data_IF_939825074651
#
_entry.id   IF_939825074651
#
_cell.length_a   1.000
_cell.length_b   1.000
_cell.length_c   1.000
_cell.angle_alpha   90.00
_cell.angle_beta   90.00
_cell.angle_gamma   90.00
#
_symmetry.space_group_name_H-M   'P 1'
#
loop_
_entity.id
_entity.type
_entity.pdbx_description
1 polymer ?
#
# COMPACT_ATOMS: atom_id res chain seq x y z
N UNK A 1 -27.05 37.35 -24.21
CA UNK A 1 -26.47 37.57 -25.45
C UNK A 1 -26.51 38.55 -25.57
N UNK A 2 -25.32 39.33 -26.34
CA UNK A 2 -24.34 38.88 -26.49
C UNK A 2 -23.03 39.34 -25.42
N UNK A 3 -21.65 38.46 -25.31
CA UNK A 3 -20.97 37.54 -25.76
C UNK A 3 -19.87 37.10 -25.24
N UNK A 4 -19.59 36.43 -24.39
CA UNK A 4 -18.22 35.45 -25.26
C UNK A 4 -16.94 35.63 -24.58
N UNK A 5 -16.60 35.25 -23.40
CA UNK A 5 -15.02 35.25 -22.95
C UNK A 5 -14.63 33.88 -22.57
N UNK A 6 -14.37 32.42 -23.79
CA UNK A 6 -14.23 31.72 -23.75
C UNK A 6 -12.51 31.67 -23.27
N UNK A 7 -12.17 31.20 -21.86
CA UNK A 7 -11.61 31.28 -20.88
C UNK A 7 -10.42 30.03 -21.59
N UNK A 8 -9.53 30.19 -22.50
CA UNK A 8 -8.50 28.84 -22.94
C UNK A 8 -8.53 28.07 -21.75
N UNK A 9 -8.71 26.56 -21.64
CA UNK A 9 -8.31 25.67 -20.83
C UNK A 9 -6.69 25.36 -21.73
N UNK A 10 -5.56 25.41 -20.62
CA UNK A 10 -4.45 25.09 -21.12
C UNK A 10 -4.70 23.32 -21.11
N UNK A 11 -4.29 23.35 -22.10
CA UNK A 11 -3.48 21.45 -21.95
C UNK A 11 -1.96 22.08 -22.14
N UNK A 12 -1.67 21.31 -20.99
CA UNK A 12 -0.18 21.27 -21.32
C UNK A 12 0.31 19.60 -21.95
N UNK A 13 0.62 20.30 -23.17
CA UNK A 13 1.47 19.53 -23.78
C UNK A 13 2.92 19.14 -23.39
N UNK A 14 3.13 17.99 -22.78
CA UNK A 14 4.45 17.73 -22.48
C UNK A 14 5.27 17.41 -23.37
N UNK A 15 6.08 18.42 -23.63
CA UNK A 15 6.97 18.12 -24.87
C UNK A 15 8.32 17.69 -24.15
N UNK A 16 8.94 16.26 -25.00
CA UNK A 16 9.74 14.98 -24.48
C UNK A 16 11.21 15.96 -23.95
N UNK A 17 11.06 17.54 -23.55
CA UNK A 17 12.29 17.98 -23.21
C UNK A 17 12.52 17.61 -21.24
N UNK A 18 11.29 17.58 -20.86
CA UNK A 18 10.88 17.20 -19.45
C UNK A 18 11.31 15.45 -18.68
N UNK A 19 11.68 14.91 -20.01
CA UNK A 19 12.27 13.43 -19.61
C UNK A 19 14.03 13.50 -19.63
N UNK A 20 14.45 14.31 -20.28
CA UNK A 20 15.81 14.10 -20.81
C UNK A 20 16.54 15.62 -19.03
N UNK A 21 15.52 16.06 -19.19
CA UNK A 21 15.75 16.38 -17.55
C UNK A 21 15.63 15.63 -16.11
N UNK A 22 14.77 14.76 -16.13
CA UNK A 22 14.44 13.76 -15.23
C UNK A 22 16.17 12.62 -15.22
N UNK A 23 16.36 12.69 -16.54
CA UNK A 23 17.34 11.66 -16.32
C UNK A 23 18.94 12.27 -16.08
N UNK A 24 18.85 13.47 -16.54
CA UNK A 24 20.10 14.50 -16.29
C UNK A 24 20.22 14.61 -14.21
N UNK A 25 19.05 14.67 -13.91
CA UNK A 25 18.75 15.21 -12.42
C UNK A 25 19.34 13.43 -12.08
N UNK A 26 18.71 12.46 -12.29
CA UNK A 26 18.90 11.21 -11.84
C UNK A 26 20.55 10.58 -12.24
N UNK A 27 21.41 11.31 -12.90
CA UNK A 27 23.01 10.87 -13.01
C UNK A 27 23.66 11.45 -11.98
N UNK A 28 22.79 13.06 -11.92
CA UNK A 28 23.31 14.13 -11.00
C UNK A 28 23.37 13.49 -9.63
N UNK A 29 22.12 12.95 -8.92
CA UNK A 29 21.75 12.30 -8.07
C UNK A 29 22.86 11.56 -7.57
N UNK A 30 22.80 9.94 -8.38
CA UNK A 30 23.65 9.10 -8.42
C UNK A 30 25.41 9.39 -7.91
N UNK A 31 25.91 10.27 -8.95
CA UNK A 31 27.20 10.84 -9.05
C UNK A 31 27.30 11.51 -7.57
N UNK A 32 26.48 12.50 -7.27
CA UNK A 32 26.80 13.20 -6.09
C UNK A 32 26.26 12.43 -4.54
N UNK A 33 25.65 10.60 -5.16
CA UNK A 33 25.68 9.90 -3.64
C UNK A 33 26.79 8.87 -3.50
N UNK A 34 27.53 8.52 -4.44
CA UNK A 34 28.87 8.03 -4.79
C UNK A 34 30.37 8.79 -4.25
N UNK A 35 29.92 10.24 -4.60
CA UNK A 35 30.71 11.51 -3.94
C UNK A 35 30.39 12.07 -2.52
N UNK A 36 29.54 11.11 -1.85
CA UNK A 36 29.23 11.46 -0.54
C UNK A 36 30.29 11.01 0.79
N UNK A 37 30.82 11.93 1.44
CA UNK A 37 31.69 11.34 2.95
C UNK A 37 31.68 10.42 3.33
N UNK A 38 29.92 9.81 3.93
CA UNK A 38 29.93 9.15 4.84
C UNK A 38 30.08 7.44 3.99
N UNK A 39 29.98 7.29 2.21
CA UNK A 39 29.90 6.40 1.85
C UNK A 39 31.57 6.15 1.76
N UNK A 40 32.24 7.07 1.43
CA UNK A 40 33.75 6.73 1.34
C UNK A 40 34.30 6.66 2.84
N UNK A 41 33.52 6.76 3.83
CA UNK A 41 34.25 6.18 4.97
C UNK A 41 33.81 5.12 5.50
N UNK A 42 32.64 4.37 5.24
CA UNK A 42 31.83 3.95 5.24
C UNK A 42 32.70 2.26 4.92
N UNK A 43 33.32 2.59 3.11
CA UNK A 43 34.18 1.56 2.50
C UNK A 43 35.74 1.72 2.92
N UNK A 44 36.54 2.52 3.33
CA UNK A 44 37.75 2.41 4.78
C UNK A 44 37.29 1.80 6.32
N UNK A 45 35.99 1.82 6.36
CA UNK A 45 36.38 1.57 7.67
C UNK A 45 35.75 -0.17 7.14
N UNK A 46 35.13 -0.50 6.56
CA UNK A 46 35.03 -2.05 5.86
C UNK A 46 36.82 -3.03 5.42
N UNK A 47 37.21 -1.83 4.86
CA UNK A 47 39.36 -2.42 4.61
C UNK A 47 39.86 -2.26 5.51
N UNK A 48 39.74 -1.84 7.10
CA UNK A 48 40.07 -2.28 8.13
C UNK A 48 40.09 -2.35 9.20
N UNK A 49 38.58 -3.29 9.24
CA UNK A 49 38.26 -4.42 9.93
C UNK A 49 38.37 -5.60 9.07
N UNK A 50 39.63 -5.58 7.99
CA UNK A 50 39.54 -7.41 7.71
C UNK A 50 41.16 -6.98 7.62
N UNK A 51 42.35 -6.21 8.53
CA UNK A 51 43.44 -6.85 8.71
C UNK A 51 44.14 -6.89 9.80
N UNK A 52 42.94 -6.97 10.91
CA UNK A 52 43.29 -6.95 12.20
C UNK A 52 42.45 -8.02 12.77
N UNK A 53 42.57 -9.45 12.75
CA UNK A 53 42.67 -10.54 13.02
C UNK A 53 43.95 -11.70 13.47
N UNK A 54 44.13 -12.07 14.64
CA UNK A 54 45.39 -12.92 14.87
C UNK A 54 44.81 -13.86 14.96
N UNK A 55 46.08 -14.99 14.40
CA UNK A 55 45.50 -16.56 14.07
C UNK A 55 46.01 -17.03 15.70
N UNK A 56 45.53 -17.99 16.10
CA UNK A 56 45.33 -19.28 16.84
C UNK A 56 45.07 -18.70 18.53
N UNK A 57 44.04 -19.90 19.16
CA UNK A 57 44.27 -19.94 20.05
C UNK A 57 43.17 -21.41 20.44
N UNK A 58 43.50 -22.33 20.69
CA UNK A 58 42.64 -23.59 20.76
C UNK A 58 40.94 -24.06 21.73
N UNK A 59 40.76 -24.68 21.89
CA UNK A 59 39.55 -24.88 22.47
C UNK A 59 39.48 -24.83 24.34
N UNK A 60 38.56 -24.04 24.56
CA UNK A 60 38.50 -23.98 25.99
C UNK A 60 36.93 -23.42 26.40
N UNK A 61 36.43 -24.49 27.01
CA UNK A 61 35.40 -24.18 27.48
C UNK A 61 34.13 -23.20 27.46
N UNK A 62 32.89 -23.13 26.69
CA UNK A 62 31.50 -22.64 26.21
C UNK A 62 31.08 -22.59 27.75
N UNK A 63 31.52 -21.13 28.50
CA UNK A 63 30.17 -20.76 29.95
C UNK A 63 29.23 -20.55 29.15
N UNK A 64 27.76 -21.25 29.44
CA UNK A 64 26.62 -21.05 29.37
C UNK A 64 26.21 -19.71 29.81
N UNK A 65 25.26 -18.58 29.33
CA UNK A 65 25.07 -17.44 30.01
C UNK A 65 24.01 -17.62 30.93
N UNK A 66 23.99 -16.91 32.11
CA UNK A 66 23.10 -17.28 33.00
C UNK A 66 21.44 -17.03 32.38
N UNK A 67 20.59 -17.94 32.84
CA UNK A 67 19.63 -18.60 32.62
C UNK A 67 18.48 -17.18 32.97
N UNK A 68 19.12 -15.99 33.57
CA UNK A 68 17.90 -14.92 34.08
C UNK A 68 17.96 -13.86 32.79
N UNK A 69 18.97 -13.45 31.88
CA UNK A 69 18.56 -12.83 30.95
C UNK A 69 17.55 -12.74 29.55
N UNK A 70 18.12 -14.35 29.26
CA UNK A 70 16.34 -14.26 28.05
C UNK A 70 15.22 -14.07 29.05
N UNK A 71 14.79 -14.28 29.99
CA UNK A 71 13.59 -14.52 30.53
C UNK A 71 12.94 -12.97 31.05
N UNK A 72 14.24 -12.40 31.31
CA UNK A 72 14.23 -10.58 31.85
C UNK A 72 13.30 -10.33 30.62
N UNK A 73 14.26 -10.03 29.62
CA UNK A 73 13.93 -9.92 28.00
C UNK A 73 12.50 -9.88 27.27
N UNK A 74 12.11 -11.45 27.57
CA UNK A 74 10.86 -11.43 26.91
C UNK A 74 9.72 -10.99 28.03
N UNK A 75 10.00 -10.68 29.39
CA UNK A 75 9.27 -10.27 30.41
C UNK A 75 8.67 -8.89 30.10
N UNK A 76 9.63 -8.10 29.67
CA UNK A 76 9.93 -6.49 29.59
C UNK A 76 9.30 -6.25 28.50
N UNK A 77 9.67 -7.07 27.09
CA UNK A 77 9.10 -7.04 26.01
C UNK A 77 7.54 -7.39 25.74
N UNK A 78 7.12 -8.24 26.82
CA UNK A 78 5.41 -8.51 27.00
C UNK A 78 4.49 -7.20 27.82
N UNK A 79 5.66 -6.90 28.45
CA UNK A 79 5.29 -5.58 29.55
C UNK A 79 4.66 -4.47 28.78
N UNK A 80 6.35 -3.76 28.17
CA UNK A 80 5.67 -2.63 27.07
C UNK A 80 4.59 -2.66 26.13
N UNK A 81 4.50 -4.34 25.69
CA UNK A 81 3.01 -4.25 24.65
C UNK A 81 2.11 -3.84 25.81
N UNK A 82 1.69 -4.31 26.43
CA UNK A 82 0.62 -3.88 27.35
C UNK A 82 -0.03 -2.85 27.74
N UNK A 83 1.33 -1.59 27.65
CA UNK A 83 1.10 -0.18 27.15
C UNK A 83 0.85 0.79 26.39
N UNK A 84 0.26 -0.34 25.04
CA UNK A 84 0.38 0.06 23.69
C UNK A 84 -1.19 0.35 23.35
N UNK A 85 -1.74 1.71 22.91
CA UNK A 85 -2.84 1.63 22.32
C UNK A 85 -3.00 1.92 20.77
N UNK A 86 -3.81 1.30 19.65
CA UNK A 86 -3.19 2.13 18.64
C UNK A 86 -4.75 2.87 17.92
N UNK A 87 -5.01 3.80 17.34
CA UNK A 87 -6.03 4.11 16.79
C UNK A 87 -5.65 3.52 15.05
N UNK A 88 -6.99 2.91 14.45
CA UNK A 88 -6.92 2.35 13.15
C UNK A 88 -8.09 3.42 12.40
N UNK A 89 -7.70 4.17 11.64
CA UNK A 89 -8.72 4.67 11.07
C UNK A 89 -8.92 4.36 9.73
N UNK A 90 -10.59 3.89 10.42
CA UNK A 90 -11.32 2.73 9.30
C UNK A 90 -11.46 3.86 7.68
N UNK A 91 -11.37 3.08 6.84
CA UNK A 91 -11.74 3.38 5.29
C UNK A 91 -12.72 3.01 5.07
N UNK A 92 -13.41 3.34 4.47
CA UNK A 92 -15.38 2.90 4.14
C UNK A 92 -15.83 3.78 2.98
N UNK A 93 -17.46 3.43 2.35
CA UNK A 93 -18.07 4.15 1.90
C UNK A 93 -19.35 4.25 2.45
N UNK A 94 -19.37 4.78 3.30
CA UNK A 94 -20.56 4.42 4.57
C UNK A 94 -21.29 3.30 4.80
N UNK A 95 -21.14 2.72 3.46
CA UNK A 95 -22.48 1.51 3.21
C UNK A 95 -21.44 0.14 3.47
N UNK A 96 -19.89 0.12 3.15
CA UNK A 96 -19.40 -1.32 3.52
C UNK A 96 -17.72 -0.87 3.81
N UNK A 97 -17.10 -1.17 4.84
CA UNK A 97 -16.07 -1.39 5.61
C UNK A 97 -14.78 -1.68 3.92
N UNK A 98 -14.06 -0.72 3.77
CA UNK A 98 -12.47 -1.08 2.45
C UNK A 98 -11.64 -1.92 3.22
N UNK A 99 -11.61 -3.66 1.96
CA UNK A 99 -10.55 -4.54 2.82
C UNK A 99 -9.36 -4.14 3.38
N UNK A 100 -8.70 -3.02 3.09
CA UNK A 100 -7.53 -2.42 3.60
C UNK A 100 -7.47 -2.52 4.93
N UNK A 101 -8.28 -2.00 5.63
CA UNK A 101 -9.17 -1.93 7.02
C UNK A 101 -8.48 -2.68 7.49
N UNK A 102 -8.88 -4.22 7.63
CA UNK A 102 -8.96 -5.96 7.71
C UNK A 102 -7.75 -5.31 8.09
N UNK A 103 -6.83 -5.38 7.05
CA UNK A 103 -5.03 -5.62 7.07
C UNK A 103 -4.35 -4.78 8.08
N UNK A 104 -5.03 -3.41 8.07
CA UNK A 104 -4.25 -2.32 9.70
C UNK A 104 -4.75 -2.86 10.80
N UNK A 105 -6.14 -3.80 10.67
CA UNK A 105 -6.36 -3.98 12.21
C UNK A 105 -5.21 -5.45 12.44
N UNK A 106 -5.22 -6.26 12.21
CA UNK A 106 -4.25 -7.41 11.64
C UNK A 106 -2.95 -6.55 12.32
N UNK A 107 -2.27 -5.56 11.66
CA UNK A 107 -0.78 -5.05 12.09
C UNK A 107 -0.86 -4.55 13.21
N UNK A 108 -2.05 -3.52 13.55
CA UNK A 108 -2.14 -2.38 14.79
C UNK A 108 -2.13 -3.90 15.79
N UNK A 109 -2.87 -4.66 16.17
CA UNK A 109 -2.63 -6.05 16.90
C UNK A 109 -1.42 -6.25 16.89
N UNK A 110 -0.01 -6.44 16.16
CA UNK A 110 0.78 -7.00 15.93
C UNK A 110 1.48 -5.87 16.86
N UNK A 111 1.20 -5.21 17.31
CA UNK A 111 1.90 -4.07 18.06
C UNK A 111 1.99 -4.14 20.04
N UNK A 112 0.09 -5.22 20.11
CA UNK A 112 0.00 -5.47 21.08
C UNK A 112 -0.83 -4.47 22.13
N UNK A 113 -1.40 -4.61 22.79
CA UNK A 113 -2.51 -3.57 23.62
C UNK A 113 -3.73 -3.45 22.81
N UNK A 114 -4.76 -2.22 23.38
CA UNK A 114 -5.85 -2.29 23.05
C UNK A 114 -5.75 -1.60 21.30
N UNK A 115 -6.64 -2.00 20.53
CA UNK A 115 -6.68 -1.55 19.18
C UNK A 115 -8.50 -0.96 19.48
N UNK A 116 -8.10 0.33 19.24
CA UNK A 116 -9.67 1.29 18.52
C UNK A 116 -9.58 1.62 17.06
N UNK A 117 -11.14 1.79 16.47
CA UNK A 117 -10.96 2.13 15.09
C UNK A 117 -12.12 3.63 15.62
N UNK A 118 -11.46 4.44 14.46
CA UNK A 118 -12.27 5.09 13.97
C UNK A 118 -13.16 5.33 13.00
N UNK A 119 -14.66 4.95 12.85
CA UNK A 119 -15.41 5.15 12.07
C UNK A 119 -16.01 6.52 11.86
N UNK A 120 -15.75 7.19 10.63
CA UNK A 120 -16.20 9.03 10.31
C UNK A 120 -16.62 8.89 8.78
N UNK A 121 -17.78 9.27 9.26
CA UNK A 121 -18.79 9.44 7.75
C UNK A 121 -19.98 10.18 7.86
N UNK A 122 -20.95 10.02 6.59
CA UNK A 122 -22.17 10.96 6.72
C UNK A 122 -23.60 10.02 7.52
N UNK A 123 -23.30 8.45 6.92
CA UNK A 123 -24.21 7.55 7.40
C UNK A 123 -23.19 6.56 7.60
N UNK A 124 -22.60 6.17 8.56
CA UNK A 124 -21.75 5.33 8.61
C UNK A 124 -21.84 4.26 9.87
N UNK A 125 -23.21 4.16 10.43
CA UNK A 125 -23.68 3.30 11.62
C UNK A 125 -23.11 1.69 11.08
N UNK A 126 -23.67 1.59 9.33
CA UNK A 126 -24.01 -0.17 9.56
C UNK A 126 -21.89 -0.23 9.43
N UNK A 127 -21.36 0.29 8.97
CA UNK A 127 -19.90 0.07 8.94
C UNK A 127 -19.24 -0.13 10.40
N UNK A 128 -19.53 0.95 11.38
CA UNK A 128 -19.09 0.82 12.64
C UNK A 128 -20.00 -0.66 13.33
N UNK A 129 -20.91 -1.17 12.88
CA UNK A 129 -21.54 -2.16 13.41
C UNK A 129 -20.63 -3.63 12.91
N UNK A 130 -20.43 -2.94 11.41
CA UNK A 130 -19.56 -4.36 10.48
C UNK A 130 -18.28 -4.57 11.40
N UNK A 131 -17.47 -3.55 11.91
CA UNK A 131 -16.30 -3.05 12.41
C UNK A 131 -16.18 -3.49 14.07
N UNK A 132 -17.38 -3.68 14.39
CA UNK A 132 -17.31 -3.86 15.98
C UNK A 132 -17.45 -5.42 16.13
N UNK A 133 -17.91 -5.94 14.83
CA UNK A 133 -17.84 -7.52 14.72
C UNK A 133 -16.09 -8.13 14.16
N UNK A 134 -15.46 -7.45 14.03
CA UNK A 134 -13.68 -7.70 13.65
C UNK A 134 -13.12 -8.17 14.68
N UNK A 135 -11.95 -9.15 15.09
CA UNK A 135 -11.85 -9.97 15.27
C UNK A 135 -10.24 -8.94 15.77
N UNK A 136 -10.59 -8.42 17.63
CA UNK A 136 -9.18 -7.72 18.04
C UNK A 136 -9.53 -6.49 17.77
N UNK A 137 -10.30 -5.71 17.55
CA UNK A 137 -10.96 -4.27 17.88
C UNK A 137 -11.58 -4.50 19.42
N UNK A 138 -11.21 -3.54 19.97
CA UNK A 138 -11.67 -3.58 21.72
C UNK A 138 -12.67 -2.15 21.27
N UNK A 139 -12.60 -1.35 20.71
CA UNK A 139 -13.83 -0.18 21.10
C UNK A 139 -13.74 0.29 18.68
N UNK A 140 -14.92 0.88 19.00
CA UNK A 140 -15.17 1.45 17.87
C UNK A 140 -16.01 2.99 18.40
N UNK A 141 -14.92 3.47 17.67
CA UNK A 141 -15.64 5.55 17.92
C UNK A 141 -16.25 5.93 16.91
N UNK A 142 -17.03 6.48 16.56
CA UNK A 142 -18.09 6.72 15.96
C UNK A 142 -18.58 8.23 15.60
N UNK A 143 -17.75 8.94 14.72
CA UNK A 143 -18.18 10.34 14.20
C UNK A 143 -19.34 10.11 13.24
N UNK A 144 -20.16 10.84 13.27
CA UNK A 144 -21.62 10.75 11.75
C UNK A 144 -21.56 12.26 11.95
N UNK A 145 -21.74 12.50 10.79
CA UNK A 145 -21.51 14.22 10.55
C UNK A 145 -21.46 14.54 8.92
N UNK A 146 -22.45 15.31 8.29
CA UNK A 146 -22.24 15.88 6.87
C UNK A 146 -20.80 16.80 6.44
N UNK A 147 -19.95 16.58 7.41
CA UNK A 147 -18.65 17.64 6.69
C UNK A 147 -17.87 16.54 6.53
N UNK A 148 -18.13 14.96 7.06
CA UNK A 148 -17.39 14.33 6.39
C UNK A 148 -17.45 12.98 5.29
N UNK A 149 -18.42 14.13 4.26
CA UNK A 149 -18.90 13.96 2.60
C UNK A 149 -17.73 14.09 2.16
N UNK A 150 -17.01 13.04 1.28
CA UNK A 150 -16.14 12.65 0.63
C UNK A 150 -14.94 12.69 1.55
N UNK A 151 -14.60 12.22 2.62
CA UNK A 151 -13.57 12.03 3.50
C UNK A 151 -12.38 12.80 3.17
N UNK A 152 -13.08 13.99 3.39
CA UNK A 152 -12.08 15.13 3.09
C UNK A 152 -10.77 15.15 4.31
N UNK A 153 -9.69 15.13 4.18
CA UNK A 153 -8.34 14.94 5.13
C UNK A 153 -8.67 16.11 5.79
N UNK A 154 -9.10 17.48 5.69
CA UNK A 154 -8.67 18.89 6.17
C UNK A 154 -9.85 18.53 7.18
N UNK A 155 -10.90 17.66 6.77
CA UNK A 155 -12.18 17.41 8.07
C UNK A 155 -12.03 16.62 9.21
N UNK A 156 -11.31 15.40 8.11
CA UNK A 156 -10.68 14.10 9.11
C UNK A 156 -9.51 14.64 10.39
N UNK A 157 -9.22 15.53 10.03
CA UNK A 157 -7.72 15.38 10.32
C UNK A 157 -8.04 16.17 11.85
N UNK A 158 -8.66 17.05 12.12
CA UNK A 158 -9.36 17.80 13.22
C UNK A 158 -9.86 16.44 14.42
N UNK A 159 -10.93 16.00 14.28
CA UNK A 159 -11.10 14.97 14.36
C UNK A 159 -10.35 13.88 14.90
N UNK A 160 -9.60 13.53 14.11
CA UNK A 160 -8.52 12.44 14.87
C UNK A 160 -7.92 13.05 15.96
N UNK A 161 -7.20 14.49 15.63
CA UNK A 161 -6.65 15.45 16.95
C UNK A 161 -7.17 14.98 17.80
N UNK A 162 -8.07 15.77 18.20
CA UNK A 162 -9.32 15.79 19.07
C UNK A 162 -9.43 14.37 19.90
N UNK A 163 -9.85 13.20 18.94
CA UNK A 163 -9.27 11.46 19.37
C UNK A 163 -8.68 11.57 20.10
N UNK A 164 -7.24 12.11 19.76
CA UNK A 164 -6.00 11.62 20.18
C UNK A 164 -6.01 12.50 21.37
N UNK A 165 -5.96 13.49 21.72
CA UNK A 165 -5.98 14.81 23.46
C UNK A 165 -6.89 13.60 23.75
N UNK A 166 -8.34 12.86 23.45
CA UNK A 166 -8.91 12.41 24.36
C UNK A 166 -8.56 11.28 25.30
N UNK A 167 -7.75 10.66 23.91
CA UNK A 167 -7.32 8.96 24.38
C UNK A 167 -6.15 8.59 24.87
N UNK A 168 -5.00 9.80 24.04
CA UNK A 168 -3.95 9.83 24.41
C UNK A 168 -2.90 7.98 23.32
N UNK A 169 -3.59 8.05 22.32
CA UNK A 169 -2.67 6.80 21.79
C UNK A 169 -1.49 6.98 21.81
N UNK A 170 -0.49 6.05 21.51
CA UNK A 170 0.71 5.78 21.29
C UNK A 170 0.98 5.49 19.76
N UNK A 171 -0.30 4.63 18.77
CA UNK A 171 0.28 4.70 17.43
C UNK A 171 -1.20 5.21 16.81
N UNK A 172 -1.09 5.86 15.99
CA UNK A 172 -2.03 6.10 14.82
C UNK A 172 -2.08 5.76 13.40
N UNK A 173 -2.72 4.94 13.02
CA UNK A 173 -2.22 4.31 11.39
C UNK A 173 -3.45 4.44 10.65
N UNK A 174 -3.17 3.80 9.35
CA UNK A 174 -4.78 3.41 8.21
C UNK A 174 -4.31 3.05 7.03
N UNK A 175 -4.41 2.35 6.34
CA UNK A 175 -4.45 1.81 5.05
C UNK A 175 -3.03 2.81 4.29
N UNK A 176 -2.15 2.30 3.48
CA UNK A 176 -1.49 2.92 2.04
C UNK A 176 -2.12 3.00 1.38
N UNK A 177 -3.67 3.10 1.22
CA UNK A 177 -4.27 3.31 -0.18
C UNK A 177 -4.46 5.02 -0.27
N UNK A 178 -4.78 5.35 -1.49
CA UNK A 178 -5.18 6.40 -1.47
C UNK A 178 -5.59 7.72 -0.74
N UNK A 179 -7.10 7.31 0.20
CA UNK A 179 -7.27 7.86 1.22
C UNK A 179 -6.18 7.65 2.75
N UNK A 180 -5.59 7.08 3.02
CA UNK A 180 -4.84 6.77 4.07
C UNK A 180 -3.54 7.64 3.68
N UNK A 181 -2.55 7.23 2.23
CA UNK A 181 -1.78 8.20 1.89
C UNK A 181 -1.83 9.76 1.83
N UNK A 182 -3.35 9.86 1.37
CA UNK A 182 -3.71 11.46 1.88
C UNK A 182 -3.44 12.36 3.18
N UNK A 183 -4.43 11.64 4.20
CA UNK A 183 -4.90 11.60 5.40
C UNK A 183 -3.09 11.76 6.55
N UNK A 184 -2.55 9.95 6.38
CA UNK A 184 -1.74 10.43 7.27
C UNK A 184 -0.62 11.04 7.50
N UNK A 185 0.12 11.72 6.60
CA UNK A 185 1.37 12.78 6.58
C UNK A 185 0.49 13.79 7.06
N UNK A 186 -0.73 14.63 7.01
CA UNK A 186 -1.40 15.51 7.34
C UNK A 186 -1.24 15.13 9.07
N UNK A 187 -2.03 14.19 9.35
CA UNK A 187 -2.19 13.96 10.70
C UNK A 187 -0.79 14.50 11.83
N UNK A 188 0.28 13.14 10.93
CA UNK A 188 1.90 13.60 11.49
C UNK A 188 2.13 15.04 11.69
N UNK A 189 2.03 15.66 10.48
CA UNK A 189 2.67 16.94 10.59
C UNK A 189 1.95 17.62 11.40
N UNK A 190 0.34 17.49 11.77
CA UNK A 190 0.13 18.54 12.34
C UNK A 190 0.20 17.72 14.72
N UNK A 191 0.55 16.76 14.57
CA UNK A 191 1.28 16.03 15.58
C UNK A 191 2.74 16.92 16.25
N UNK A 192 3.81 17.02 14.69
CA UNK A 192 4.44 17.62 14.72
C UNK A 192 5.98 16.22 14.76
N UNK A 193 5.53 14.93 14.51
CA UNK A 193 5.75 13.91 14.60
C UNK A 193 6.27 13.40 12.88
N UNK A 194 7.39 12.63 12.62
CA UNK A 194 7.60 12.06 11.42
C UNK A 194 6.60 10.88 11.23
N UNK A 195 6.19 10.88 10.03
CA UNK A 195 5.16 9.63 9.59
C UNK A 195 6.37 8.39 8.76
N UNK A 196 5.90 7.35 9.36
CA UNK A 196 6.56 6.34 8.80
C UNK A 196 5.23 5.90 7.22
N UNK A 197 5.88 6.19 5.92
CA UNK A 197 4.86 5.31 4.97
C UNK A 197 5.09 3.71 4.64
N UNK A 198 3.90 3.22 4.42
CA UNK A 198 3.47 2.05 3.55
C UNK A 198 4.92 0.93 4.33
N UNK A 199 4.63 0.39 5.67
CA UNK A 199 5.36 -0.36 6.05
C UNK A 199 5.13 -2.25 5.52
N UNK A 200 5.75 -2.39 5.45
CA UNK A 200 5.31 -4.18 5.04
C UNK A 200 5.44 -5.01 6.24
N UNK A 201 5.91 -4.85 7.01
CA UNK A 201 6.62 -5.19 8.34
C UNK A 201 6.31 -4.37 9.52
N UNK A 202 5.83 -4.95 10.95
CA UNK A 202 6.51 -4.31 12.18
C UNK A 202 7.92 -5.06 13.21
N UNK A 203 8.25 -5.05 13.30
CA UNK A 203 9.52 -5.55 14.32
C UNK A 203 9.21 -5.74 15.47
N UNK A 204 8.74 -4.39 16.28
CA UNK A 204 8.65 -3.99 17.40
C UNK A 204 7.65 -3.01 17.90
N UNK A 205 7.07 -2.67 18.74
CA UNK A 205 6.04 -1.38 18.70
C UNK A 205 6.89 -0.08 18.14
N UNK A 206 8.36 0.27 18.43
CA UNK A 206 8.99 1.53 17.51
C UNK A 206 9.75 1.21 16.20
N UNK A 207 9.60 -0.55 15.95
CA UNK A 207 10.08 -0.75 14.70
C UNK A 207 9.89 -1.08 13.95
N UNK A 208 9.44 -0.59 12.12
CA UNK A 208 8.58 -0.64 11.48
C UNK A 208 10.02 -1.65 9.93
N UNK A 209 9.27 -2.18 9.22
CA UNK A 209 10.18 -2.52 7.83
C UNK A 209 9.16 -2.01 6.63
N UNK A 210 9.91 -0.97 6.21
CA UNK A 210 9.37 -0.70 4.08
C UNK A 210 10.24 -0.65 3.37
N UNK A 211 9.72 -0.94 2.37
CA UNK A 211 10.65 -0.30 1.12
C UNK A 211 10.14 1.15 -0.03
N UNK A 212 11.54 1.11 -0.15
CA UNK A 212 11.52 2.28 -0.45
C UNK A 212 12.76 1.83 -2.19
N UNK A 213 12.53 2.76 -2.98
CA UNK A 213 13.30 2.50 -4.43
C UNK A 213 12.28 1.37 -5.55
N UNK A 214 11.10 1.38 -5.37
CA UNK A 214 10.54 0.63 -5.80
C UNK A 214 10.34 -0.92 -5.12
N UNK A 215 10.78 -1.11 -4.14
CA UNK A 215 11.40 -2.74 -2.92
C UNK A 215 11.61 -3.50 -3.22
N UNK A 216 13.41 -2.48 -4.51
CA UNK A 216 14.77 -2.70 -4.53
C UNK A 216 15.29 -2.84 -3.20
N UNK A 217 14.86 -2.15 -2.19
CA UNK A 217 15.56 -1.71 -0.90
C UNK A 217 14.79 -1.66 -0.06
N UNK A 218 14.89 -2.50 1.01
CA UNK A 218 13.96 -3.29 2.55
C UNK A 218 14.56 -2.32 3.45
N UNK A 219 14.21 -0.81 3.92
CA UNK A 219 14.75 -0.38 4.97
C UNK A 219 13.96 -0.83 6.29
N UNK A 220 14.45 -1.38 7.52
CA UNK A 220 14.37 -1.09 8.82
C UNK A 220 14.63 0.02 9.45
N UNK A 221 13.33 0.66 10.10
CA UNK A 221 13.30 2.31 10.18
C UNK A 221 12.68 2.11 11.69
N UNK A 222 13.62 2.76 12.89
CA UNK A 222 13.38 2.70 14.55
C UNK A 222 12.74 3.73 14.67
N UNK A 223 11.82 4.20 15.48
CA UNK A 223 10.56 5.86 15.37
C UNK A 223 10.94 5.88 16.96
N UNK A 224 11.35 7.31 17.15
CA UNK A 224 11.74 8.21 18.45
C UNK A 224 10.36 8.74 18.80
N UNK A 225 10.00 8.96 18.14
CA UNK A 225 8.31 9.80 17.98
C UNK A 225 7.47 9.25 19.46
N UNK A 226 6.77 10.50 20.49
CA UNK A 226 6.33 10.04 21.47
C UNK A 226 4.83 9.08 20.57
N UNK A 227 4.34 9.64 19.32
CA UNK A 227 3.04 9.25 18.72
C UNK A 227 3.44 8.81 17.37
N UNK A 228 3.57 7.04 17.24
CA UNK A 228 4.16 6.28 15.70
C UNK A 228 2.78 6.37 15.00
N UNK A 229 2.88 7.44 14.14
CA UNK A 229 2.42 7.33 12.96
C UNK A 229 2.48 7.13 11.65
N UNK A 230 1.72 6.07 11.32
CA UNK A 230 2.47 5.57 9.82
C UNK A 230 0.96 4.56 9.30
N UNK A 231 1.21 4.67 7.78
CA UNK A 231 0.61 3.92 6.91
C UNK A 231 0.98 2.24 6.68
N UNK A 232 0.32 1.30 6.19
CA UNK A 232 0.16 0.22 6.57
C UNK A 232 -0.20 -0.54 4.86
N UNK A 233 1.07 -1.37 4.23
CA UNK A 233 0.93 -1.56 2.91
C UNK A 233 0.09 -3.02 3.03
N UNK A 234 -1.64 -2.66 2.70
CA UNK A 234 -2.68 -4.02 2.61
C UNK A 234 -1.83 -5.23 2.43
N UNK A 235 -1.62 -5.66 1.46
CA UNK A 235 -0.90 -6.90 0.92
C UNK A 235 -0.01 -7.33 1.50
N UNK A 236 1.16 -6.96 2.48
CA UNK A 236 1.53 -7.58 3.36
C UNK A 236 1.12 -8.36 4.88
N UNK A 237 0.04 -7.73 5.25
CA UNK A 237 -0.23 -8.47 6.50
C UNK A 237 -2.25 -8.94 6.09
N UNK A 238 -2.26 -9.79 6.86
CA UNK A 238 -3.61 -10.92 6.61
C UNK A 238 -4.72 -9.62 7.39
N UNK A 239 -6.23 -10.10 6.12
CA UNK A 239 -7.38 -9.55 6.74
C UNK A 239 -7.65 -10.18 7.84
N UNK A 240 -8.11 -9.00 9.21
CA UNK A 240 -8.91 -9.68 10.31
C UNK A 240 -10.25 -10.39 10.14
N UNK A 241 -10.06 -11.35 10.60
CA UNK A 241 -11.35 -12.09 10.51
C UNK A 241 -12.53 -11.17 11.15
N UNK A 242 -13.60 -10.95 10.15
CA UNK A 242 -15.08 -9.82 10.49
C UNK A 242 -16.16 -10.52 11.60
N UNK A 243 -15.84 -11.92 11.77
CA UNK A 243 -16.47 -12.21 13.09
C UNK A 243 -15.94 -12.28 13.86
N UNK A 244 -16.14 -12.82 15.26
CA UNK A 244 -15.74 -13.13 17.18
C UNK A 244 -15.35 -11.73 17.44
N UNK A 245 -15.35 -10.95 16.68
CA UNK A 245 -15.15 -9.41 17.76
C UNK A 245 -16.60 -9.06 18.69
N UNK A 246 -16.39 -8.25 19.44
CA UNK A 246 -17.78 -7.37 20.35
C UNK A 246 -16.74 -6.28 21.06
N UNK A 247 -16.47 -5.53 19.77
CA UNK A 247 -16.09 -4.28 20.65
C UNK A 247 -17.21 -3.30 20.89
N UNK A 248 -16.67 -2.46 21.94
CA UNK A 248 -17.75 -1.32 22.05
C UNK A 248 -17.97 -0.76 21.07
N UNK A 249 -19.34 -0.04 20.74
CA UNK A 249 -19.80 1.34 20.10
C UNK A 249 -19.44 2.51 20.97
N UNK A 250 -18.84 3.62 20.07
CA UNK A 250 -18.55 4.81 21.44
C UNK A 250 -19.32 6.10 20.00
N UNK A 251 -19.79 6.81 20.50
CA UNK A 251 -20.05 7.99 19.71
C UNK A 251 -18.89 9.27 20.09
N UNK A 252 -18.24 9.57 19.07
CA UNK A 252 -17.28 10.76 19.23
C UNK A 252 -18.02 12.25 18.76
N UNK A 253 -17.83 13.34 18.94
CA UNK A 253 -18.24 14.36 18.58
C UNK A 253 -17.51 14.91 17.39
N UNK A 254 -18.40 15.28 16.75
CA UNK A 254 -17.40 16.09 15.42
C UNK A 254 -16.87 17.12 16.04
N UNK A 255 -15.37 17.94 15.75
CA UNK A 255 -15.09 19.24 15.73
C UNK A 255 -15.99 20.21 14.92
N UNK A 256 -15.66 21.17 14.97
CA UNK A 256 -16.30 22.75 14.00
C UNK A 256 -15.60 22.05 12.37
N UNK A 257 -16.25 22.15 11.61
CA UNK A 257 -16.16 21.88 10.06
C UNK A 257 -14.94 22.88 9.89
N UNK A 258 -13.70 22.72 9.10
CA UNK A 258 -12.26 23.48 8.74
C UNK A 258 -13.03 24.16 7.32
N UNK A 259 -13.46 23.73 6.79
CA UNK A 259 -14.55 24.55 5.48
C UNK A 259 -13.25 25.31 4.35
N UNK A 260 -12.30 24.25 4.54
CA UNK A 260 -11.02 24.88 3.70
C UNK A 260 -11.24 24.20 2.06
N UNK A 261 -12.14 23.17 2.02
CA UNK A 261 -12.37 22.41 0.82
C UNK A 261 -13.69 21.55 0.86
N UNK A 262 -14.45 21.85 -0.37
CA UNK A 262 -15.81 21.41 -0.65
C UNK A 262 -15.73 20.49 -1.38
N UNK A 263 -16.67 18.88 -1.24
CA UNK A 263 -16.92 17.98 -1.83
C UNK A 263 -17.71 18.20 -2.89
N UNK A 264 -17.55 18.02 -4.05
CA UNK A 264 -18.88 18.22 -5.22
C UNK A 264 -19.14 17.16 -6.28
N UNK A 265 -18.15 15.96 -6.54
CA UNK A 265 -18.71 15.08 -7.10
C UNK A 265 -18.30 13.81 -6.99
N UNK A 266 -18.29 12.44 -6.82
CA UNK A 266 -17.35 11.70 -7.46
C UNK A 266 -17.58 10.45 -8.51
N UNK A 267 -17.00 10.09 -9.63
CA UNK A 267 -17.56 9.30 -10.58
C UNK A 267 -16.83 8.17 -10.48
N UNK A 268 -17.40 6.95 -10.09
CA UNK A 268 -17.10 5.56 -9.73
C UNK A 268 -17.07 4.78 -11.03
N UNK A 269 -16.62 4.22 -11.72
CA UNK A 269 -16.52 3.61 -12.39
C UNK A 269 -17.04 2.28 -12.50
N UNK A 270 -18.11 1.74 -12.73
CA UNK A 270 -19.08 0.43 -12.25
C UNK A 270 -18.44 -0.98 -13.06
N UNK A 271 -18.33 -1.91 -12.28
CA UNK A 271 -17.68 -3.32 -12.81
C UNK A 271 -18.26 -4.69 -12.33
N UNK A 272 -19.13 -5.44 -12.91
CA UNK A 272 -19.34 -6.90 -12.19
C UNK A 272 -18.14 -7.40 -12.17
N UNK A 273 -16.99 -7.11 -12.48
CA UNK A 273 -15.77 -8.03 -12.01
C UNK A 273 -15.37 -7.60 -10.60
N UNK A 274 -14.71 -8.46 -10.06
CA UNK A 274 -13.75 -8.43 -8.87
C UNK A 274 -13.03 -7.17 -8.63
N UNK A 275 -12.41 -6.15 -7.69
CA UNK A 275 -12.29 -5.45 -7.35
C UNK A 275 -10.35 -6.05 -7.60
N UNK A 276 -9.54 -4.72 -8.16
CA UNK A 276 -8.10 -5.39 -8.07
C UNK A 276 -7.56 -5.67 -6.91
N UNK A 277 -7.55 -4.71 -5.85
CA UNK A 277 -6.85 -4.48 -4.72
C UNK A 277 -7.20 -5.92 -4.11
N UNK A 278 -8.37 -6.57 -4.02
CA UNK A 278 -9.07 -7.71 -3.74
C UNK A 278 -9.00 -8.94 -4.38
N UNK A 279 -8.52 -8.96 -5.42
CA UNK A 279 -8.79 -10.30 -6.81
C UNK A 279 -7.92 -11.33 -6.03
N UNK A 280 -8.33 -12.33 -5.80
CA UNK A 280 -7.06 -13.53 -6.26
C UNK A 280 -6.53 -14.15 -7.75
N UNK A 281 -7.40 -13.73 -8.58
CA UNK A 281 -6.27 -13.84 -10.02
C UNK A 281 -7.02 -11.99 -10.69
N UNK A 282 -5.83 -11.91 -11.17
CA UNK A 282 -5.58 -10.42 -11.87
C UNK A 282 -5.36 -11.50 -13.16
N UNK A 283 -5.51 -10.73 -14.13
CA UNK A 283 -5.51 -10.49 -15.66
C UNK A 283 -4.90 -9.50 -16.15
N UNK A 284 -3.82 -8.92 -16.23
CA UNK A 284 -3.32 -7.56 -17.08
C UNK A 284 -3.23 -7.62 -18.27
N UNK A 285 -3.61 -6.39 -18.84
CA UNK A 285 -3.23 -6.06 -19.97
C UNK A 285 -2.10 -5.04 -20.21
N UNK A 286 -1.49 -4.96 -21.34
CA UNK A 286 -0.57 -4.08 -22.17
C UNK A 286 -0.71 -3.20 -22.72
N UNK A 287 0.42 -2.80 -23.57
CA UNK A 287 0.36 -2.00 -24.94
C UNK A 287 0.17 -2.77 -26.20
N UNK A 288 0.69 -4.30 -25.07
CA UNK A 288 0.57 -5.17 -26.85
C UNK A 288 -0.88 -6.00 -27.15
N UNK A 289 -1.80 -5.34 -26.60
CA UNK A 289 -2.88 -5.33 -26.82
C UNK A 289 -3.04 -4.16 -28.24
N UNK A 290 -2.47 -3.30 -28.69
CA UNK A 290 -2.93 -2.27 -29.53
C UNK A 290 -4.52 -1.50 -29.49
N UNK A 291 -5.33 -1.94 -29.08
CA UNK A 291 -6.35 -1.30 -28.61
C UNK A 291 -7.00 -1.44 -27.66
N UNK A 292 -8.11 -0.57 -26.95
CA UNK A 292 -9.27 -1.17 -25.98
C UNK A 292 -10.12 -2.11 -26.64
N UNK A 293 -10.12 -2.11 -27.68
CA UNK A 293 -11.38 -3.08 -27.92
C UNK A 293 -10.93 -4.46 -28.06
N UNK A 294 -9.19 -4.97 -28.12
CA UNK A 294 -8.87 -6.01 -27.99
C UNK A 294 -8.66 -6.26 -26.51
N UNK A 295 -9.12 -5.31 -25.38
CA UNK A 295 -9.27 -5.84 -24.19
C UNK A 295 -10.39 -6.86 -24.21
N UNK A 296 -11.36 -7.26 -24.82
CA UNK A 296 -12.24 -8.18 -24.72
C UNK A 296 -11.76 -9.40 -24.54
N UNK A 297 -10.59 -9.50 -25.21
CA UNK A 297 -9.83 -11.11 -25.14
C UNK A 297 -9.75 -11.28 -23.44
N UNK A 298 -9.03 -10.28 -22.64
CA UNK A 298 -9.06 -10.12 -21.59
C UNK A 298 -9.71 -10.40 -20.76
N UNK A 299 -11.05 -9.72 -21.11
CA UNK A 299 -12.69 -9.62 -20.45
C UNK A 299 -13.16 -11.05 -20.66
N UNK A 300 -12.85 -11.66 -21.17
CA UNK A 300 -13.62 -13.10 -21.89
C UNK A 300 -12.95 -14.39 -21.23
N UNK A 301 -11.45 -14.01 -20.99
CA UNK A 301 -10.13 -15.08 -20.19
C UNK A 301 -10.66 -14.70 -18.76
N UNK A 302 -10.90 -13.68 -17.79
CA UNK A 302 -11.50 -12.94 -16.85
C UNK A 302 -12.48 -13.56 -15.92
N UNK A 303 -13.75 -13.73 -17.20
CA UNK A 303 -14.68 -14.06 -16.78
C UNK A 303 -14.73 -15.72 -16.41
N UNK A 304 -13.89 -16.33 -17.46
CA UNK A 304 -13.86 -18.25 -16.80
C UNK A 304 -12.80 -18.22 -15.73
N UNK A 305 -12.02 -17.12 -15.10
CA UNK A 305 -11.71 -17.48 -13.72
C UNK A 305 -11.91 -16.75 -12.48
N UNK A 306 -13.34 -16.02 -13.17
CA UNK A 306 -13.67 -15.05 -11.52
C UNK A 306 -12.52 -13.75 -11.49
N UNK A 307 -11.77 -13.63 -12.52
CA UNK A 307 -10.34 -12.72 -11.98
C UNK A 307 -11.19 -11.31 -12.19
N UNK A 308 -10.44 -10.12 -11.74
CA UNK A 308 -10.00 -8.82 -11.93
C UNK A 308 -8.85 -8.40 -13.25
N UNK A 309 -9.51 -7.83 -14.00
CA UNK A 309 -8.83 -7.38 -15.27
C UNK A 309 -7.95 -6.02 -14.78
N UNK A 310 -6.91 -5.81 -14.70
CA UNK A 310 -6.00 -4.97 -14.74
C UNK A 310 -5.33 -4.33 -16.32
N UNK A 311 -4.38 -3.27 -16.08
CA UNK A 311 -3.89 -2.87 -17.29
C UNK A 311 -2.62 -2.28 -16.61
N UNK A 312 -1.10 -2.37 -18.05
CA UNK A 312 -0.29 -1.21 -17.58
C UNK A 312 -0.67 0.23 -17.93
N UNK A 313 0.78 1.22 -17.18
CA UNK A 313 -0.28 2.51 -17.66
C UNK A 313 0.22 2.66 -19.33
N UNK A 314 0.95 2.20 -19.57
CA UNK A 314 1.13 2.40 -21.01
C UNK A 314 -0.07 2.06 -21.78
N UNK A 315 -0.77 1.34 -21.50
CA UNK A 315 -2.01 0.87 -22.14
C UNK A 315 -3.24 2.07 -21.73
N UNK A 316 -3.11 2.46 -20.54
CA UNK A 316 -4.18 3.91 -19.97
C UNK A 316 -3.67 5.00 -20.57
N UNK A 317 -2.52 5.34 -21.06
CA UNK A 317 -2.20 6.42 -21.44
C UNK A 317 -2.02 6.52 -22.67
N UNK A 318 -2.39 5.33 -23.47
CA UNK A 318 -2.84 4.92 -24.90
C UNK A 318 -4.05 4.95 -25.38
N UNK A 319 -5.16 5.33 -24.05
CA UNK A 319 -6.58 5.56 -24.16
C UNK A 319 -7.33 3.80 -24.17
N UNK A 320 -6.68 3.03 -23.98
CA UNK A 320 -7.14 1.65 -24.33
C UNK A 320 -8.08 1.40 -23.29
N UNK A 321 -8.09 1.50 -21.61
CA UNK A 321 -8.98 1.33 -20.66
C UNK A 321 -8.74 2.68 -19.65
N UNK A 322 -9.57 2.81 -18.60
CA UNK A 322 -9.55 4.18 -17.71
C UNK A 322 -8.56 3.77 -16.57
N UNK A 323 -7.69 4.46 -15.90
CA UNK A 323 -6.81 5.08 -15.03
C UNK A 323 -7.23 3.81 -13.49
N UNK A 324 -8.23 3.65 -13.18
CA UNK A 324 -8.82 2.84 -12.23
C UNK A 324 -8.13 1.13 -12.45
N UNK A 325 -8.13 0.96 -13.53
CA UNK A 325 -7.74 -0.42 -14.15
C UNK A 325 -6.28 -0.66 -13.81
N UNK A 326 -5.04 0.84 -13.61
CA UNK A 326 -3.83 0.69 -13.89
C UNK A 326 -3.13 -0.23 -12.48
N UNK A 327 -2.07 -0.83 -12.99
CA UNK A 327 -1.41 -1.89 -11.55
C UNK A 327 -0.28 -1.12 -12.19
N UNK A 328 0.55 -0.85 -11.07
CA UNK A 328 1.56 0.10 -10.90
C UNK A 328 2.42 0.68 -9.88
N UNK A 329 3.45 1.16 -9.71
CA UNK A 329 3.55 2.16 -8.49
C UNK A 329 3.14 3.71 -8.75
N UNK A 330 2.10 4.16 -9.75
CA UNK A 330 1.70 5.58 -9.80
C UNK A 330 -0.18 4.79 -9.91
N UNK A 331 -0.19 3.49 -10.01
CA UNK A 331 -1.43 2.85 -9.64
C UNK A 331 -1.85 2.06 -8.61
N UNK A 332 -2.66 1.15 -8.85
CA UNK A 332 -3.02 -0.14 -8.12
C UNK A 332 -1.75 -1.21 -7.68
N UNK A 333 -1.76 -0.73 -6.56
CA UNK A 333 -0.55 -2.96 -5.77
C UNK A 333 -1.54 -3.29 -5.36
N UNK A 334 -1.06 -4.99 -6.24
CA UNK A 334 -1.96 -5.88 -5.91
C UNK A 334 -1.19 -7.24 -5.69
N UNK A 335 -1.25 -8.34 -5.04
CA UNK A 335 -0.92 -9.18 -4.18
C UNK A 335 -1.63 -10.51 -5.03
N UNK A 336 -1.93 -10.82 -6.04
CA UNK A 336 -3.11 -12.04 -5.71
C UNK A 336 -2.72 -13.28 -6.20
N UNK A 337 -3.33 -14.54 -5.93
CA UNK A 337 -2.51 -15.66 -6.15
C UNK A 337 -2.26 -16.09 -7.20
N UNK A 338 -2.79 -15.31 -8.34
CA UNK A 338 -2.17 -15.79 -9.58
C UNK A 338 -2.39 -14.05 -10.65
N UNK A 339 -1.50 -13.89 -10.88
CA UNK A 339 -1.28 -12.95 -11.84
C UNK A 339 -0.69 -12.99 -13.51
N UNK A 340 -1.41 -12.87 -14.61
CA UNK A 340 -1.42 -13.28 -15.68
C UNK A 340 -1.15 -11.76 -16.35
N UNK A 341 0.03 -11.27 -16.56
CA UNK A 341 0.51 -10.18 -17.42
C UNK A 341 0.40 -10.82 -19.34
N UNK A 342 -0.16 -10.33 -19.92
CA UNK A 342 -0.58 -10.19 -21.50
C UNK A 342 0.06 -8.77 -21.59
N UNK A 343 1.22 -8.92 -22.98
CA UNK A 343 1.59 -7.72 -23.90
C UNK A 343 2.16 -7.10 -22.77
N UNK A 344 2.57 -6.94 -21.90
CA UNK A 344 3.01 -6.09 -20.83
C UNK A 344 4.72 -5.80 -21.09
N UNK A 345 5.87 -5.40 -21.05
CA UNK A 345 7.19 -5.51 -21.44
C UNK A 345 7.66 -5.51 -19.67
N UNK A 346 7.05 -5.14 -18.84
CA UNK A 346 7.47 -5.65 -17.21
C UNK A 346 8.90 -4.12 -16.75
N UNK A 347 8.35 -3.27 -17.24
CA UNK A 347 8.92 -1.82 -16.89
C UNK A 347 8.88 -1.95 -15.26
N UNK A 348 9.59 -1.36 -14.28
CA UNK A 348 10.06 -1.34 -13.44
C UNK A 348 8.87 -0.76 -12.21
N UNK A 349 8.18 0.04 -12.75
CA UNK A 349 6.92 0.63 -12.40
C UNK A 349 5.69 -0.21 -12.35
N UNK A 350 5.76 -0.74 -13.55
CA UNK A 350 4.13 -1.69 -13.32
C UNK A 350 4.58 -2.83 -12.14
N UNK A 351 6.12 -3.15 -12.25
CA UNK A 351 6.68 -4.63 -11.56
C UNK A 351 6.29 -4.29 -10.24
N UNK A 352 6.79 -2.80 -9.43
CA UNK A 352 6.45 -2.45 -8.02
C UNK A 352 5.06 -2.58 -7.55
N UNK A 353 4.21 -2.89 -8.91
CA UNK A 353 2.24 -2.52 -8.20
C UNK A 353 2.43 -4.44 -8.13
N UNK A 354 2.65 -5.17 -8.83
CA UNK A 354 2.21 -7.28 -8.91
C UNK A 354 3.96 -7.75 -8.81
N UNK A 355 4.94 -7.46 -8.19
CA UNK A 355 6.00 -8.66 -7.96
C UNK A 355 5.48 -9.01 -7.03
N UNK A 356 4.43 -9.09 -5.89
CA UNK A 356 4.30 -9.63 -4.72
C UNK A 356 3.08 -10.59 -5.08
N UNK A 357 2.90 -10.55 -6.47
CA UNK A 357 1.86 -11.57 -6.44
C UNK A 357 2.44 -13.17 -6.36
N UNK A 358 1.64 -13.95 -5.95
CA UNK A 358 2.04 -15.34 -5.19
C UNK A 358 2.35 -16.28 -6.94
N UNK A 359 1.96 -15.75 -7.77
CA UNK A 359 2.16 -16.52 -9.29
C UNK A 359 2.11 -15.81 -10.33
N UNK A 360 3.32 -15.61 -11.08
CA UNK A 360 3.15 -14.86 -12.15
C UNK A 360 3.28 -15.35 -13.33
N UNK A 361 2.48 -15.21 -14.41
CA UNK A 361 2.50 -15.51 -15.47
C UNK A 361 2.43 -14.97 -16.67
N UNK A 362 3.79 -14.88 -17.87
CA UNK A 362 3.65 -13.84 -18.42
C UNK A 362 3.75 -14.41 -20.13
N UNK A 363 2.87 -13.59 -20.84
CA UNK A 363 2.44 -14.16 -22.20
C UNK A 363 3.01 -12.70 -23.41
N UNK A 364 3.91 -12.70 -23.95
CA UNK A 364 4.89 -11.81 -24.69
C UNK A 364 5.39 -12.14 -26.31
N UNK A 365 5.32 -11.71 -27.25
CA UNK A 365 5.95 -11.88 -28.24
C UNK A 365 7.39 -11.76 -28.33
N UNK A 366 8.27 -11.30 -27.42
CA UNK A 366 9.24 -10.63 -27.14
C UNK A 366 9.97 -11.52 -25.78
N UNK A 367 11.30 -12.28 -26.63
CA UNK A 367 11.71 -13.47 -25.44
C UNK A 367 12.06 -12.61 -24.43
N UNK A 368 12.65 -10.97 -24.88
CA UNK A 368 13.77 -10.49 -23.81
C UNK A 368 13.27 -9.33 -23.21
N UNK A 369 11.84 -9.52 -23.14
CA UNK A 369 10.26 -8.56 -22.65
C UNK A 369 11.05 -9.03 -20.72
N UNK A 370 11.23 -7.61 -19.95
CA UNK A 370 11.95 -7.81 -18.74
C UNK A 370 10.78 -8.58 -17.95
N UNK A 371 9.77 -8.56 -18.04
CA UNK A 371 8.60 -9.29 -17.26
C UNK A 371 9.15 -10.59 -17.24
N UNK A 372 9.67 -11.69 -17.75
CA UNK A 372 10.02 -12.60 -17.89
C UNK A 372 11.47 -12.95 -16.92
N UNK A 373 12.03 -11.66 -16.30
CA UNK A 373 13.52 -12.03 -14.83
C UNK A 373 12.24 -12.20 -13.86
N UNK A 374 10.65 -11.99 -13.91
CA UNK A 374 9.95 -12.23 -12.54
C UNK A 374 8.88 -13.28 -13.11
N UNK A 375 8.65 -13.58 -14.16
CA UNK A 375 7.70 -14.38 -14.46
C UNK A 375 8.31 -15.77 -13.80
N UNK A 376 7.02 -16.80 -13.37
CA UNK A 376 7.15 -18.10 -12.52
C UNK A 376 7.28 -19.30 -13.87
N UNK A 377 6.10 -18.69 -14.64
CA UNK A 377 5.73 -18.82 -16.40
C UNK A 377 6.04 -17.99 -17.29
N UNK A 378 6.87 -18.45 -18.14
CA UNK A 378 7.09 -17.69 -19.55
C UNK A 378 6.56 -18.27 -20.79
N UNK A 379 5.24 -17.77 -21.89
CA UNK A 379 5.08 -18.07 -22.82
C UNK A 379 5.55 -16.96 -23.77
N UNK A 380 6.81 -17.57 -24.85
CA UNK A 380 6.96 -16.38 -25.84
C UNK A 380 6.05 -16.83 -26.78
N UNK A 381 5.03 -16.37 -27.44
CA UNK A 381 4.18 -16.19 -28.46
C UNK A 381 3.27 -15.23 -28.67
N UNK A 382 2.73 -15.33 -29.73
CA UNK A 382 1.46 -14.19 -29.75
C UNK A 382 0.51 -14.48 -28.91
N UNK A 383 -0.48 -12.95 -28.25
CA UNK A 383 -1.47 -13.15 -27.25
C UNK A 383 -2.51 -13.47 -27.99
N UNK A 384 -2.81 -12.60 -28.84
CA UNK A 384 -3.84 -12.85 -30.33
C UNK A 384 -4.15 -13.88 -30.58
N UNK A 385 -3.22 -15.11 -30.36
CA UNK A 385 -3.68 -16.35 -30.65
C UNK A 385 -4.39 -17.42 -28.99
N UNK A 386 -3.10 -17.27 -28.39
CA UNK A 386 -3.09 -17.78 -27.48
C UNK A 386 -3.89 -17.54 -26.07
N UNK A 387 -4.08 -16.25 -25.86
CA UNK A 387 -5.34 -16.11 -25.20
C UNK A 387 -6.76 -16.28 -25.48
N UNK A 388 -7.17 -16.44 -26.48
CA UNK A 388 -8.60 -17.30 -27.11
C UNK A 388 -8.29 -18.63 -26.58
N UNK A 389 -6.95 -19.24 -27.12
CA UNK A 389 -6.95 -20.88 -26.72
C UNK A 389 -6.72 -21.44 -25.78
N UNK A 390 -6.41 -20.19 -24.74
CA UNK A 390 -6.79 -20.91 -23.46
C UNK A 390 -8.20 -20.58 -22.53
N UNK A 391 -8.80 -19.17 -23.14
CA UNK A 391 -10.43 -19.27 -22.89
C UNK A 391 -11.39 -20.30 -23.16
N UNK A 392 -10.59 -21.17 -24.36
CA UNK A 392 -11.70 -22.23 -24.88
C UNK A 392 -11.02 -23.25 -24.30
N UNK A 393 -9.63 -23.82 -23.35
CA UNK A 393 -9.92 -25.10 -22.67
C UNK A 393 -10.06 -24.69 -21.37
N UNK A 394 -10.30 -23.84 -21.32
CA UNK A 394 -10.67 -23.61 -19.39
C UNK A 394 -12.14 -23.67 -19.69
N UNK A 395 -12.84 -23.53 -20.85
CA UNK A 395 -14.59 -23.87 -21.05
C UNK A 395 -15.04 -25.03 -20.68
N UNK A 396 -14.13 -25.76 -21.95
CA UNK A 396 -13.88 -27.62 -21.58
C UNK A 396 -13.92 -28.48 -20.35
N UNK A 397 -13.31 -27.11 -19.13
CA UNK A 397 -13.02 -28.08 -17.88
C UNK A 397 -14.38 -27.33 -17.33
#
# INVERSE_FOLDING_TARGET
MPDGLSGNVAVAEDDGESFAVQEAAFAASRERLLRAPALQAAREHSSLLFSLAPNHLGPEEAAAPPSGSLCLSLKASSLLRRFQSTLVIAEHNNESLTPITLNVITAAKRLGGEVSCLVAGTSCDKVAQEVSKVQGVAKVLVAQHDVYKGFLPEELTPLILETQKQFNYTHICAGASAFGKNLIPRVAAKLSVAPISDIIEIKSPDTFVRTIYAGNIVCTVKCEENVKVFSVRGTSFEAAPVSGGSASLEKVTPPPPAGLCEWIEQKLTKSDRPELTSAKVVISGGRGLKSGENFKLLYDLADQLHAAVGASRAAVDAGFVPNDMQVGQTGKIVAPELYIAVGISGAIQHLAGMKDSKTIVAINKDPEAPIFQVADYGLVADLFKVVPEMTELLKKK
#
